data_IF_255775913628
#
_entry.id   IF_255775913628
#
_cell.length_a   1.000
_cell.length_b   1.000
_cell.length_c   1.000
_cell.angle_alpha   90.00
_cell.angle_beta   90.00
_cell.angle_gamma   90.00
#
_symmetry.space_group_name_H-M   'P 1'
#
loop_
_entity.id
_entity.type
_entity.pdbx_description
1 polymer ?
#
# COMPACT_ATOMS: atom_id res chain seq x y z
N UNK A 1 9.62 5.57 -1.86
CA UNK A 1 10.32 4.51 -2.29
C UNK A 1 11.30 4.37 -1.13
N UNK A 2 11.49 3.65 -0.14
CA UNK A 2 12.32 4.02 0.94
C UNK A 2 12.37 2.97 1.30
N UNK A 3 11.16 2.59 2.18
CA UNK A 3 11.58 1.16 3.28
C UNK A 3 9.97 0.43 2.66
N UNK A 4 10.01 0.34 2.12
CA UNK A 4 8.23 -0.56 1.25
C UNK A 4 8.72 -2.03 1.40
N UNK A 5 9.84 -2.12 1.09
CA UNK A 5 10.68 -3.21 0.62
C UNK A 5 10.48 -4.46 2.54
N UNK A 6 10.86 -3.52 3.32
CA UNK A 6 11.36 -3.38 4.77
C UNK A 6 9.76 -4.03 5.43
N UNK A 7 8.69 -3.37 4.40
CA UNK A 7 7.45 -3.62 5.30
C UNK A 7 6.78 -4.60 4.73
N UNK A 8 7.18 -4.99 3.09
CA UNK A 8 6.83 -6.22 2.54
C UNK A 8 7.56 -7.62 2.89
N UNK A 9 8.46 -7.38 3.32
CA UNK A 9 9.50 -8.77 3.19
C UNK A 9 10.11 -9.13 4.64
N UNK A 10 10.40 -7.60 5.72
CA UNK A 10 11.11 -7.75 6.76
C UNK A 10 10.27 -8.97 7.55
N UNK A 11 11.41 -9.21 8.33
CA UNK A 11 10.97 -10.43 9.64
C UNK A 11 10.00 -9.86 10.92
N UNK A 12 10.00 -8.82 10.60
CA UNK A 12 9.31 -7.94 12.07
C UNK A 12 7.90 -7.35 11.02
N UNK A 13 6.20 -7.47 11.62
CA UNK A 13 4.93 -7.18 10.91
C UNK A 13 5.06 -5.60 11.50
N UNK A 14 5.19 -4.73 10.74
CA UNK A 14 4.77 -3.50 10.80
C UNK A 14 3.37 -2.61 10.62
N UNK A 15 2.66 -2.35 11.32
CA UNK A 15 1.52 -1.87 11.00
C UNK A 15 1.48 -0.64 10.66
N UNK A 16 0.94 -0.10 9.23
CA UNK A 16 1.03 0.87 8.87
C UNK A 16 -0.27 1.32 8.41
N UNK A 17 -0.53 2.72 8.59
CA UNK A 17 -1.94 3.04 8.58
C UNK A 17 -1.68 4.34 7.52
N UNK A 18 -2.25 3.93 6.27
CA UNK A 18 -2.30 4.77 4.70
C UNK A 18 -3.45 5.54 4.78
N UNK A 19 -2.78 6.66 4.96
CA UNK A 19 -4.06 7.81 4.27
C UNK A 19 -4.09 8.56 3.27
N UNK A 20 -5.25 8.90 2.84
CA UNK A 20 -5.42 9.52 1.24
C UNK A 20 -6.54 10.34 1.11
N UNK A 21 -6.07 11.64 0.23
CA UNK A 21 -7.67 11.93 0.24
C UNK A 21 -8.26 11.57 -0.73
N UNK A 22 -9.82 11.93 -0.90
CA UNK A 22 -10.28 11.30 -2.17
C UNK A 22 -10.37 12.24 -3.34
N UNK A 23 -10.56 13.45 -3.32
CA UNK A 23 -9.83 14.76 -3.77
C UNK A 23 -8.97 15.00 -4.25
N UNK A 24 -8.26 15.70 -5.67
CA UNK A 24 -7.04 16.19 -5.37
C UNK A 24 -6.74 17.96 -5.20
N UNK A 25 -6.11 18.23 -4.59
CA UNK A 25 -6.10 19.97 -4.26
C UNK A 25 -5.52 20.13 -5.66
N UNK A 26 -4.84 19.59 -6.83
CA UNK A 26 -4.79 19.58 -8.17
C UNK A 26 -4.72 19.09 -8.99
N UNK A 27 -5.88 19.24 -9.60
CA UNK A 27 -6.65 18.58 -10.75
C UNK A 27 -5.82 18.89 -11.92
N UNK A 28 -4.68 18.66 -12.13
CA UNK A 28 -3.44 18.36 -13.46
C UNK A 28 -4.26 17.35 -14.34
N UNK A 29 -4.16 18.06 -15.24
CA UNK A 29 -4.61 16.45 -16.69
C UNK A 29 -5.99 15.58 -16.01
N UNK A 30 -7.07 16.35 -15.61
CA UNK A 30 -8.13 15.80 -15.01
C UNK A 30 -7.83 14.87 -13.59
N UNK A 31 -7.18 15.67 -13.16
CA UNK A 31 -6.51 14.73 -11.66
C UNK A 31 -6.22 13.27 -12.14
N UNK A 32 -5.55 13.07 -13.30
CA UNK A 32 -4.93 11.69 -14.20
C UNK A 32 -3.62 11.42 -13.19
N UNK A 33 -2.74 12.23 -12.30
CA UNK A 33 -1.95 12.00 -11.25
C UNK A 33 -2.40 11.87 -10.06
N UNK A 34 -3.25 12.02 -9.52
CA UNK A 34 -4.22 12.00 -8.42
C UNK A 34 -4.89 10.40 -8.57
N UNK A 35 -5.01 9.94 -9.53
CA UNK A 35 -5.73 8.19 -10.07
C UNK A 35 -4.61 7.23 -10.05
N UNK A 36 -3.19 7.90 -10.58
CA UNK A 36 -2.18 6.90 -10.70
C UNK A 36 -1.68 6.64 -9.22
N UNK A 37 -1.75 7.49 -8.14
CA UNK A 37 -1.33 7.24 -7.06
C UNK A 37 -2.08 6.82 -6.17
N UNK A 38 -3.43 6.96 -6.48
CA UNK A 38 -4.78 6.09 -5.93
C UNK A 38 -4.31 4.53 -6.30
N UNK A 39 -3.88 4.38 -7.29
CA UNK A 39 -3.93 2.95 -7.71
C UNK A 39 -3.06 2.06 -6.88
N UNK A 40 -2.22 3.16 -6.44
CA UNK A 40 -1.00 2.52 -5.96
C UNK A 40 -1.02 2.34 -4.51
N UNK A 41 -1.82 3.41 -3.72
CA UNK A 41 -2.79 3.33 -2.93
C UNK A 41 -3.32 2.35 -2.52
N UNK A 42 -3.89 1.55 -3.22
CA UNK A 42 -4.81 0.53 -3.41
C UNK A 42 -4.43 -0.83 -3.44
N UNK A 43 -3.23 -1.16 -4.29
CA UNK A 43 -2.47 -2.06 -4.64
C UNK A 43 -1.14 -2.38 -3.40
N UNK A 44 -0.77 -1.44 -2.47
CA UNK A 44 -0.11 -1.74 -1.32
C UNK A 44 -0.72 -2.79 -0.55
N UNK A 45 -1.93 -2.22 0.13
CA UNK A 45 -2.60 -2.21 1.45
C UNK A 45 -2.93 -3.53 0.90
N UNK A 46 -3.53 -3.96 -0.52
CA UNK A 46 -3.77 -5.53 -0.96
C UNK A 46 -2.89 -6.09 -1.45
N UNK A 47 -1.65 -5.89 -1.62
CA UNK A 47 -0.32 -7.15 -1.35
C UNK A 47 0.09 -7.39 0.00
N UNK A 48 0.04 -6.66 0.46
CA UNK A 48 -0.12 -6.28 2.13
C UNK A 48 -1.06 -7.74 2.94
N UNK A 49 -1.94 -7.07 2.69
CA UNK A 49 -3.10 -8.06 3.29
C UNK A 49 -2.98 -10.03 2.89
N UNK A 50 -3.50 -9.67 1.03
CA UNK A 50 -3.11 -11.05 0.39
C UNK A 50 -1.75 -12.18 0.33
N UNK A 51 -0.82 -10.62 0.19
CA UNK A 51 0.71 -11.31 -0.51
C UNK A 51 0.51 -12.16 -1.24
N UNK A 52 1.93 -12.84 -1.86
CA UNK A 52 2.11 -13.62 -3.28
C UNK A 52 2.62 -14.87 -2.86
N UNK A 53 1.94 -15.65 -3.11
CA UNK A 53 2.46 -17.52 -3.79
C UNK A 53 3.70 -18.03 -4.09
N UNK A 54 4.46 -18.57 -3.93
CA UNK A 54 5.60 -19.18 -4.92
C UNK A 54 4.84 -19.84 -6.43
N UNK A 55 3.96 -20.36 -6.22
CA UNK A 55 3.13 -21.15 -6.81
C UNK A 55 2.89 -19.58 -7.82
N UNK A 56 2.21 -18.65 -7.84
CA UNK A 56 1.79 -17.52 -8.34
C UNK A 56 2.89 -16.59 -8.99
N UNK A 57 3.75 -16.57 -8.51
CA UNK A 57 5.65 -16.28 -8.80
C UNK A 57 5.83 -16.95 -9.92
N UNK A 58 5.83 -18.34 -9.68
CA UNK A 58 6.73 -19.25 -10.54
C UNK A 58 5.47 -19.29 -11.54
N UNK A 59 4.63 -18.96 -11.91
CA UNK A 59 3.06 -18.72 -12.84
C UNK A 59 3.75 -17.76 -13.80
N UNK A 60 3.93 -16.30 -12.97
CA UNK A 60 4.00 -14.80 -13.98
C UNK A 60 5.78 -14.41 -14.40
N UNK A 61 6.62 -15.62 -13.65
CA UNK A 61 7.80 -15.67 -14.05
C UNK A 61 8.28 -16.97 -15.31
N UNK A 62 8.57 -16.37 -16.51
CA UNK A 62 8.60 -16.99 -17.57
C UNK A 62 9.72 -18.42 -17.37
N UNK A 63 9.44 -19.18 -17.94
CA UNK A 63 10.68 -20.14 -17.99
C UNK A 63 12.31 -20.08 -18.23
N UNK A 64 13.00 -19.85 -17.26
CA UNK A 64 14.23 -18.94 -17.07
C UNK A 64 14.77 -18.60 -16.11
N UNK A 65 13.96 -18.34 -14.96
CA UNK A 65 14.13 -17.52 -13.97
C UNK A 65 15.15 -18.12 -12.52
N UNK A 66 15.70 -17.75 -12.51
CA UNK A 66 16.39 -18.73 -10.89
C UNK A 66 15.63 -18.54 -9.36
N UNK A 67 15.54 -19.69 -9.14
CA UNK A 67 15.03 -19.82 -7.89
C UNK A 67 14.99 -18.93 -6.92
N UNK A 68 16.46 -18.14 -7.33
CA UNK A 68 16.70 -17.26 -6.14
C UNK A 68 15.98 -16.11 -6.12
N UNK A 69 15.30 -15.44 -7.38
CA UNK A 69 14.60 -14.34 -7.69
C UNK A 69 13.33 -14.72 -7.53
N UNK A 70 12.50 -15.60 -7.24
CA UNK A 70 11.33 -16.33 -7.04
C UNK A 70 11.12 -15.81 -5.67
N UNK A 71 12.58 -16.31 -4.55
CA UNK A 71 11.90 -16.35 -3.27
C UNK A 71 12.11 -14.29 -3.14
N UNK A 72 12.25 -13.77 -3.69
CA UNK A 72 12.56 -12.25 -3.70
C UNK A 72 11.37 -11.78 -3.81
N UNK A 73 10.35 -12.34 -4.63
CA UNK A 73 9.11 -11.72 -4.92
C UNK A 73 8.05 -12.35 -4.21
N UNK A 74 8.42 -13.32 -3.57
CA UNK A 74 7.44 -14.23 -2.20
C UNK A 74 7.37 -13.24 -1.13
N UNK A 75 6.16 -12.79 -1.10
CA UNK A 75 5.60 -12.22 0.14
C UNK A 75 4.53 -12.80 0.94
N UNK A 76 4.60 -13.66 2.36
CA UNK A 76 3.63 -13.85 3.00
C UNK A 76 2.20 -13.46 3.15
N UNK A 77 2.11 -12.28 3.14
CA UNK A 77 1.12 -11.58 3.15
C UNK A 77 0.61 -11.27 4.95
N UNK A 78 -0.78 -11.28 5.10
CA UNK A 78 -0.90 -11.03 6.56
C UNK A 78 -0.40 -10.32 7.73
N UNK A 79 -0.38 -9.06 6.56
CA UNK A 79 0.18 -7.89 7.42
C UNK A 79 -0.41 -7.21 7.86
N UNK A 80 -1.26 -6.58 8.65
CA UNK A 80 -1.62 -5.80 9.33
C UNK A 80 -1.95 -4.50 8.69
N UNK A 81 -3.05 -2.99 7.99
CA UNK A 81 -2.74 -2.02 7.65
C UNK A 81 -4.13 -1.50 7.91
N UNK A 82 -4.47 -0.44 8.58
CA UNK A 82 -5.21 0.25 8.08
C UNK A 82 -5.54 1.73 6.72
N UNK A 83 -6.84 1.73 6.06
CA UNK A 83 -6.32 2.59 5.00
C UNK A 83 -7.71 3.50 4.96
N UNK A 84 -7.89 4.88 5.25
CA UNK A 84 -8.59 5.66 5.60
C UNK A 84 -8.20 6.78 4.51
N UNK A 85 -9.42 7.10 4.10
CA UNK A 85 -9.84 7.58 2.86
C UNK A 85 -10.45 9.37 2.64
N UNK A 86 -10.11 10.05 3.25
CA UNK A 86 -11.10 11.78 3.92
C UNK A 86 -11.45 12.68 2.28
N UNK A 87 -12.22 13.02 2.10
CA UNK A 87 -12.90 14.31 1.28
C UNK A 87 -12.23 15.28 2.13
N UNK A 88 -11.39 15.92 0.83
CA UNK A 88 -10.42 17.02 0.95
C UNK A 88 -11.25 18.39 1.55
N UNK A 89 -11.25 18.51 2.62
CA UNK A 89 -12.43 19.16 3.62
C UNK A 89 -11.07 19.79 4.69
N UNK A 90 -10.39 20.75 4.20
CA UNK A 90 -9.61 20.65 5.03
C UNK A 90 -9.55 20.76 6.20
N UNK A 91 -10.02 21.04 6.86
CA UNK A 91 -10.31 21.41 8.15
C UNK A 91 -11.08 20.99 9.60
N UNK A 92 -11.89 20.14 8.71
CA UNK A 92 -12.76 19.39 9.34
C UNK A 92 -12.19 17.65 8.97
N UNK A 93 -11.30 17.03 8.05
CA UNK A 93 -10.45 16.03 7.79
C UNK A 93 -9.14 15.96 8.82
N UNK A 94 -8.25 17.09 9.15
CA UNK A 94 -7.32 17.29 10.02
C UNK A 94 -8.16 17.17 11.32
N UNK A 95 -8.81 17.64 11.41
CA UNK A 95 -9.69 17.20 13.05
C UNK A 95 -9.87 16.56 13.37
N UNK A 96 -10.47 15.47 12.24
CA UNK A 96 -10.90 14.14 12.67
C UNK A 96 -9.83 12.99 12.91
N UNK A 97 -8.55 13.63 11.72
CA UNK A 97 -7.63 12.44 12.01
C UNK A 97 -6.75 12.87 14.02
N UNK A 98 -6.86 14.05 14.06
CA UNK A 98 -6.16 14.15 15.35
C UNK A 98 -6.69 13.61 16.51
N UNK A 99 -7.78 13.82 16.26
CA UNK A 99 -9.19 12.84 16.80
C UNK A 99 -8.92 11.10 17.27
N UNK A 100 -9.13 10.68 15.91
CA UNK A 100 -8.51 9.25 15.12
C UNK A 100 -7.41 8.74 16.29
N UNK A 101 -6.56 9.74 16.25
CA UNK A 101 -4.89 9.19 16.77
C UNK A 101 -4.85 8.85 18.20
N UNK A 102 -5.83 9.70 19.07
CA UNK A 102 -6.00 9.95 20.43
C UNK A 102 -6.18 8.45 21.04
N UNK A 103 -5.20 8.20 21.69
CA UNK A 103 -5.27 6.58 22.51
C UNK A 103 -6.47 6.78 23.47
N UNK A 104 -7.73 5.06 23.16
CA UNK A 104 -8.62 5.05 24.52
C UNK A 104 -7.40 3.65 24.54
#
# INVERSE_FOLDING_TARGET
HSFYQLTLQGAKVIPADIIAPTTTHNPIHHAKHHRILLSDLFAHPEALAFGKTEEKVKKELELGVSDAFVKCEVFAGNRTNTSIMLPLQLGESLSFLSAAQLPV
#
